data_IF_599096467900
#
_entry.id   IF_599096467900
#
_cell.length_a   1.000
_cell.length_b   1.000
_cell.length_c   1.000
_cell.angle_alpha   90.00
_cell.angle_beta   90.00
_cell.angle_gamma   90.00
#
_symmetry.space_group_name_H-M   'P 1'
#
loop_
_entity.id
_entity.type
_entity.pdbx_description
1 polymer ?
#
# COMPACT_ATOMS: atom_id res chain seq x y z
N UNK A 1 9.89 7.82 0.90
CA UNK A 1 9.74 8.07 2.10
C UNK A 1 9.20 8.25 3.38
N UNK A 2 7.87 7.41 2.75
CA UNK A 2 6.47 7.43 3.80
C UNK A 2 7.01 6.76 5.13
N UNK A 3 7.80 5.31 4.94
CA UNK A 3 7.85 4.31 5.80
C UNK A 3 9.33 4.85 6.63
N UNK A 4 10.06 5.26 6.09
CA UNK A 4 11.22 6.20 6.82
C UNK A 4 10.94 6.97 7.81
N UNK A 5 9.71 7.88 7.65
CA UNK A 5 9.32 8.95 7.79
C UNK A 5 8.32 8.33 9.39
N UNK A 6 7.76 7.37 9.10
CA UNK A 6 7.00 6.68 10.64
C UNK A 6 7.99 6.01 11.20
N UNK A 7 9.38 5.67 10.82
CA UNK A 7 10.29 5.62 11.57
C UNK A 7 10.66 6.05 12.43
N UNK A 8 11.43 7.46 11.82
CA UNK A 8 12.05 8.66 11.94
C UNK A 8 11.10 8.98 13.47
N UNK A 9 9.60 9.53 13.29
CA UNK A 9 8.74 9.78 14.28
C UNK A 9 8.39 8.51 15.32
N UNK A 10 8.22 7.14 14.92
CA UNK A 10 8.46 5.82 15.93
C UNK A 10 10.04 6.39 16.78
N UNK A 11 10.83 6.67 16.56
CA UNK A 11 11.98 6.87 17.09
C UNK A 11 11.98 7.77 18.35
N UNK A 12 11.34 8.91 18.28
CA UNK A 12 11.28 9.79 18.70
C UNK A 12 9.67 9.69 20.33
N UNK A 13 8.85 8.44 20.28
CA UNK A 13 7.53 9.04 20.53
C UNK A 13 7.67 7.47 22.05
N UNK A 14 7.06 8.11 23.20
CA UNK A 14 6.68 7.25 23.79
C UNK A 14 5.98 5.83 23.66
N UNK A 15 5.46 5.80 22.83
CA UNK A 15 4.60 4.74 22.81
C UNK A 15 5.03 3.52 22.83
N UNK A 16 4.26 2.64 23.12
CA UNK A 16 4.92 0.54 23.00
C UNK A 16 4.19 -0.07 21.92
N UNK A 17 4.40 -1.13 21.74
CA UNK A 17 3.52 -1.90 20.64
C UNK A 17 3.46 -1.01 19.33
N UNK A 18 3.05 -2.60 18.65
CA UNK A 18 2.78 -2.58 16.87
C UNK A 18 2.33 -1.36 16.52
N UNK A 19 2.65 -0.80 15.21
CA UNK A 19 2.04 0.30 14.69
C UNK A 19 2.20 -0.18 13.00
N UNK A 20 0.52 -0.30 12.41
CA UNK A 20 0.80 -0.30 10.94
C UNK A 20 1.74 0.82 10.24
N UNK A 21 2.40 1.16 9.43
CA UNK A 21 2.78 1.79 8.58
C UNK A 21 1.97 1.41 6.93
N UNK A 22 0.88 2.18 7.04
CA UNK A 22 0.76 2.17 4.99
C UNK A 22 -0.32 3.75 4.89
N UNK A 23 0.11 3.75 3.92
CA UNK A 23 -1.07 5.01 3.27
C UNK A 23 -2.09 4.84 3.23
N UNK A 24 -2.48 6.40 3.45
CA UNK A 24 -4.02 6.23 3.13
C UNK A 24 -4.88 6.05 1.95
N UNK A 25 -6.27 5.86 1.92
CA UNK A 25 -7.02 4.98 0.59
C UNK A 25 -6.44 2.98 0.43
N UNK A 26 -7.13 2.77 -0.35
CA UNK A 26 -7.17 1.18 -0.60
C UNK A 26 -6.87 1.27 -1.89
N UNK A 27 -6.16 0.45 -2.21
CA UNK A 27 -6.19 -0.59 -3.97
C UNK A 27 -6.40 -1.56 -4.06
N UNK A 28 -7.40 -2.26 -4.69
CA UNK A 28 -7.08 -3.85 -5.71
C UNK A 28 -6.49 -3.87 -5.83
N UNK A 29 -5.59 -4.94 -6.43
CA UNK A 29 -4.67 -5.65 -7.87
C UNK A 29 -5.31 -4.89 -8.98
N UNK A 30 -6.44 -5.12 -9.37
CA UNK A 30 -7.10 -4.02 -10.73
C UNK A 30 -6.66 -3.06 -10.57
N UNK A 31 -7.41 -2.19 -9.96
CA UNK A 31 -6.85 -0.82 -9.10
C UNK A 31 -5.23 -0.22 -9.22
N UNK A 32 -4.50 -1.31 -8.82
CA UNK A 32 -3.46 -0.78 -8.78
C UNK A 32 -2.90 -0.96 -10.16
N UNK A 33 -2.88 -2.18 -11.23
CA UNK A 33 -2.52 -2.15 -12.49
C UNK A 33 -3.20 -1.13 -13.47
N UNK A 34 -4.77 -0.50 -13.38
CA UNK A 34 -4.96 0.46 -13.81
C UNK A 34 -4.00 1.72 -13.49
N UNK A 35 -3.82 2.17 -12.59
CA UNK A 35 -3.15 2.98 -12.12
C UNK A 35 -1.48 3.23 -12.70
N UNK A 36 -0.96 1.79 -12.97
CA UNK A 36 0.20 1.48 -13.31
C UNK A 36 -0.15 2.10 -15.04
N UNK A 37 -1.32 1.45 -15.77
CA UNK A 37 -1.42 1.07 -17.42
C UNK A 37 -1.47 3.31 -17.60
N UNK A 38 -2.07 3.75 -17.01
CA UNK A 38 -2.57 4.87 -16.89
C UNK A 38 -1.03 5.73 -17.37
N UNK A 39 -0.09 5.27 -16.48
CA UNK A 39 1.53 6.32 -15.97
C UNK A 39 2.18 5.74 -17.12
N UNK A 40 2.07 4.03 -17.60
CA UNK A 40 2.96 3.79 -18.50
C UNK A 40 2.20 3.81 -19.94
N UNK A 41 1.33 3.94 -20.42
CA UNK A 41 0.41 3.71 -21.67
C UNK A 41 0.04 2.15 -21.72
N UNK A 42 0.33 1.33 -21.12
CA UNK A 42 0.05 -0.19 -21.42
C UNK A 42 -1.02 -0.46 -20.88
N UNK A 43 -1.18 -1.76 -21.58
CA UNK A 43 -2.47 -2.17 -20.99
C UNK A 43 -2.60 -3.70 -20.34
N UNK A 44 -2.49 -3.82 -18.76
CA UNK A 44 -2.88 -5.02 -18.03
C UNK A 44 -3.93 -6.09 -18.82
N UNK A 45 -2.97 -7.18 -18.38
CA UNK A 45 -3.96 -8.65 -18.60
C UNK A 45 -3.61 -9.66 -17.83
N UNK A 46 -4.99 -9.55 -17.38
CA UNK A 46 -5.67 -10.48 -16.32
C UNK A 46 -6.31 -11.92 -17.01
N UNK A 47 -5.39 -12.95 -15.92
CA UNK A 47 -6.12 -14.55 -16.11
C UNK A 47 -6.33 -14.59 -14.84
N UNK A 48 -7.93 -14.94 -14.98
CA UNK A 48 -8.02 -15.85 -13.30
C UNK A 48 -7.49 -17.35 -13.15
N UNK A 49 -7.03 -17.37 -11.70
CA UNK A 49 -6.32 -18.48 -11.52
C UNK A 49 -6.96 -19.01 -9.56
N UNK A 50 -6.97 -20.51 -10.13
CA UNK A 50 -8.07 -21.08 -8.70
C UNK A 50 -7.09 -22.60 -8.85
N UNK A 51 -7.30 -22.61 -7.23
CA UNK A 51 -6.86 -24.70 -7.28
C UNK A 51 -5.44 -24.37 -7.14
N UNK A 52 -4.57 -25.32 -7.44
CA UNK A 52 -3.42 -25.49 -7.56
C UNK A 52 -2.34 -24.67 -8.09
N UNK A 53 -3.16 -24.30 -9.35
CA UNK A 53 -2.75 -23.43 -9.99
C UNK A 53 -2.36 -21.45 -9.77
N UNK A 54 -2.85 -21.51 -8.46
CA UNK A 54 -2.53 -20.03 -8.28
C UNK A 54 -1.25 -20.15 -6.99
N UNK A 55 -0.67 -18.97 -6.44
CA UNK A 55 0.74 -18.95 -5.81
C UNK A 55 0.30 -19.42 -4.35
N UNK A 56 0.92 -20.61 -4.01
CA UNK A 56 0.91 -20.79 -2.55
C UNK A 56 1.09 -19.41 -1.16
N UNK A 57 0.92 -18.38 -1.53
CA UNK A 57 0.78 -17.16 -1.35
C UNK A 57 -0.11 -16.15 -1.70
N UNK A 58 -0.94 -16.37 -2.30
CA UNK A 58 -2.00 -15.94 -2.84
C UNK A 58 -3.13 -16.40 -1.77
N UNK A 59 -4.46 -15.64 -1.03
CA UNK A 59 -5.69 -15.72 -0.47
C UNK A 59 -6.84 -14.99 -1.10
N UNK A 60 -7.62 -15.47 -1.03
CA UNK A 60 -9.42 -14.52 -1.68
C UNK A 60 -10.06 -14.38 -0.86
N UNK A 61 -9.34 -13.68 0.60
CA UNK A 61 -9.67 -12.51 1.49
C UNK A 61 -9.33 -11.09 1.83
N UNK A 62 -9.66 -9.97 1.64
CA UNK A 62 -9.59 -9.37 1.74
C UNK A 62 -8.13 -8.36 2.91
N UNK A 63 -7.14 -8.16 3.03
CA UNK A 63 -5.95 -7.74 3.48
C UNK A 63 -5.62 -6.74 3.60
N UNK A 64 -6.44 -5.58 4.16
CA UNK A 64 -5.84 -4.00 3.90
C UNK A 64 -5.17 -4.04 5.37
N UNK A 65 -4.40 -3.01 5.37
CA UNK A 65 -3.70 -2.73 6.90
C UNK A 65 -4.67 -1.54 7.47
N UNK A 66 -4.61 -1.27 8.73
CA UNK A 66 -5.13 -0.06 9.46
C UNK A 66 -3.82 0.58 9.64
N UNK A 67 -4.30 1.86 9.59
CA UNK A 67 -2.79 2.80 10.10
C UNK A 67 -3.23 3.89 11.32
N UNK A 68 -4.78 3.43 11.85
CA UNK A 68 -5.69 4.29 12.78
C UNK A 68 -4.51 4.55 13.84
N UNK A 69 -3.94 3.45 14.81
CA UNK A 69 -3.50 2.96 15.46
C UNK A 69 -2.06 4.88 15.63
N UNK A 70 -1.50 4.58 14.73
CA UNK A 70 -0.55 5.96 14.33
C UNK A 70 -0.87 6.95 14.37
N UNK A 71 -2.08 6.70 13.34
CA UNK A 71 -2.52 7.90 13.49
C UNK A 71 -3.05 8.89 14.68
N UNK A 72 -4.08 8.07 15.55
CA UNK A 72 -4.37 8.38 16.52
C UNK A 72 -3.41 8.91 17.38
N UNK A 73 -2.25 8.35 17.48
CA UNK A 73 -0.73 8.73 18.02
C UNK A 73 -0.17 9.91 17.66
N UNK A 74 -0.89 10.40 16.64
CA UNK A 74 0.00 11.70 15.68
C UNK A 74 0.75 11.96 14.50
N UNK A 75 0.84 10.22 14.13
CA UNK A 75 1.24 10.67 12.64
C UNK A 75 0.38 10.75 11.60
N UNK A 76 0.86 11.34 10.56
CA UNK A 76 0.21 11.48 9.11
C UNK A 76 0.85 10.55 8.07
N UNK A 77 -0.20 10.12 7.42
CA UNK A 77 -0.12 8.97 6.42
C UNK A 77 -0.31 9.91 5.15
N UNK A 78 0.44 9.78 4.06
CA UNK A 78 -0.07 10.31 2.11
C UNK A 78 -1.35 9.59 2.29
N UNK A 79 -1.90 10.24 0.61
CA UNK A 79 -2.65 9.00 0.08
C UNK A 79 -1.91 8.17 -0.80
N UNK A 80 -2.26 6.56 -1.09
CA UNK A 80 -1.50 6.55 -1.92
C UNK A 80 -1.54 6.83 -3.37
N UNK A 81 -2.88 7.79 -3.43
CA UNK A 81 -2.77 8.09 -4.89
C UNK A 81 -2.20 9.14 -5.23
N UNK A 82 -1.79 10.10 -4.06
CA UNK A 82 -0.71 11.13 -3.97
C UNK A 82 0.61 10.70 -4.66
N UNK A 83 0.96 9.97 -4.08
CA UNK A 83 2.82 9.61 -4.42
C UNK A 83 3.11 8.48 -5.53
N UNK A 84 1.81 7.04 -5.49
CA UNK A 84 2.21 6.29 -5.92
C UNK A 84 2.32 6.45 -8.15
N UNK A 85 1.58 7.37 -8.49
CA UNK A 85 1.61 7.63 -9.92
C UNK A 85 3.52 8.10 -10.25
N UNK A 86 3.52 8.97 -9.65
CA UNK A 86 4.91 9.45 -9.43
C UNK A 86 6.00 8.07 -9.11
N UNK A 87 5.79 7.54 -8.42
CA UNK A 87 6.66 6.08 -8.29
C UNK A 87 6.90 5.17 -9.28
N UNK A 88 6.09 5.26 -10.29
CA UNK A 88 5.69 4.11 -11.62
C UNK A 88 6.34 4.98 -12.39
N UNK A 89 6.42 6.02 -12.53
CA UNK A 89 7.48 6.83 -13.31
C UNK A 89 8.70 7.15 -13.27
N UNK A 90 9.15 6.36 -11.95
CA UNK A 90 10.34 5.81 -11.78
C UNK A 90 11.14 7.05 -10.91
N UNK A 91 11.14 8.26 -10.91
CA UNK A 91 11.50 9.44 -10.69
C UNK A 91 12.63 9.86 -11.44
#
# INVERSE_FOLDING_TARGET
EEIAGVLFWAAGADFTGAVNACSNGELDVTALCELIAAETGRRPRYRPVDGPEASPYSFDRYYAMDNGRATRLGHRFATVTDWLPAAVKGV
#
